data_IF_000483085124
#
_entry.id   IF_000483085124
#
_cell.length_a   1.000
_cell.length_b   1.000
_cell.length_c   1.000
_cell.angle_alpha   90.00
_cell.angle_beta   90.00
_cell.angle_gamma   90.00
#
_symmetry.space_group_name_H-M   'P 1'
#
loop_
_entity.id
_entity.type
_entity.pdbx_description
1 polymer ?
#
# COMPACT_ATOMS: atom_id res chain seq x y z
N UNK A 1 -36.30 6.68 -1.01
CA UNK A 1 -35.03 5.89 -1.29
C UNK A 1 -34.53 6.50 -1.96
N UNK A 2 -35.40 7.74 -2.94
CA UNK A 2 -34.76 8.82 -3.53
C UNK A 2 -34.08 10.28 -3.17
N UNK A 3 -35.03 10.61 -2.18
CA UNK A 3 -34.15 11.82 -1.11
C UNK A 3 -32.81 11.22 -0.42
N UNK A 4 -32.71 10.21 -0.23
CA UNK A 4 -31.06 9.22 0.54
C UNK A 4 -29.98 9.75 -0.19
N UNK A 5 -30.36 9.04 -1.65
CA UNK A 5 -29.42 8.83 -2.73
C UNK A 5 -28.74 10.63 -3.04
N UNK A 6 -30.16 11.17 -2.91
CA UNK A 6 -30.09 12.59 -3.50
C UNK A 6 -28.81 13.30 -2.21
N UNK A 7 -29.45 13.07 -1.37
CA UNK A 7 -28.80 13.15 -0.11
C UNK A 7 -27.16 13.33 -0.28
N UNK A 8 -26.88 11.59 -0.34
CA UNK A 8 -25.39 11.35 -0.81
C UNK A 8 -25.15 11.71 -1.76
N UNK A 9 -25.41 11.81 -2.85
CA UNK A 9 -24.52 12.97 -3.86
C UNK A 9 -24.21 13.84 -3.65
N UNK A 10 -25.20 14.60 -3.05
CA UNK A 10 -24.58 16.07 -2.83
C UNK A 10 -23.68 16.27 -1.77
N UNK A 11 -23.36 15.50 -0.91
CA UNK A 11 -22.34 15.10 0.16
C UNK A 11 -20.86 14.85 -0.47
N UNK A 12 -21.38 13.95 -1.38
CA UNK A 12 -20.18 13.43 -2.55
C UNK A 12 -19.66 14.48 -3.36
N UNK A 13 -20.55 15.43 -3.94
CA UNK A 13 -20.08 16.90 -4.64
C UNK A 13 -19.37 17.34 -4.16
N UNK A 14 -19.95 17.65 -2.92
CA UNK A 14 -19.50 18.93 -1.74
C UNK A 14 -17.80 18.88 -0.78
N UNK A 15 -17.21 17.58 -0.91
CA UNK A 15 -16.18 16.94 -0.66
C UNK A 15 -14.93 16.94 -1.89
N UNK A 16 -13.63 17.39 -1.17
CA UNK A 16 -12.71 17.39 -1.78
C UNK A 16 -11.89 15.98 -2.33
N UNK A 17 -12.08 14.98 -1.31
CA UNK A 17 -11.87 13.75 -1.31
C UNK A 17 -12.81 12.68 -0.80
N UNK A 18 -12.63 11.76 -1.92
CA UNK A 18 -13.54 10.70 -1.26
C UNK A 18 -12.60 9.47 -0.80
N UNK A 19 -12.60 8.55 0.39
CA UNK A 19 -12.01 7.68 0.18
C UNK A 19 -12.69 6.23 0.27
N UNK A 20 -12.49 5.01 0.04
CA UNK A 20 -13.45 4.27 -0.74
C UNK A 20 -12.65 2.88 -1.14
N UNK A 21 -13.40 1.47 -0.36
CA UNK A 21 -12.24 0.33 -0.54
C UNK A 21 -13.14 0.62 -2.39
N UNK A 22 -12.26 -0.56 -3.42
CA UNK A 22 -12.15 -1.27 -4.45
C UNK A 22 -13.80 -1.75 -4.50
N UNK A 23 -14.14 -2.67 -3.42
CA UNK A 23 -15.71 -3.37 -3.92
C UNK A 23 -16.61 -2.27 -3.62
N UNK A 24 -16.54 -1.08 -2.81
CA UNK A 24 -17.17 -0.75 -2.61
C UNK A 24 -17.48 0.72 -4.00
N UNK A 25 -15.99 0.95 -4.37
CA UNK A 25 -16.24 2.10 -5.97
C UNK A 25 -16.93 1.96 -6.90
N UNK A 26 -17.99 0.44 -7.13
CA UNK A 26 -18.59 0.14 -8.11
C UNK A 26 -19.78 0.77 -7.69
N UNK A 27 -20.05 1.44 -6.59
CA UNK A 27 -21.73 1.74 -6.25
C UNK A 27 -22.37 2.71 -7.64
N UNK A 28 -23.40 3.01 -7.04
CA UNK A 28 -24.39 3.54 -8.35
C UNK A 28 -23.98 4.86 -7.45
N UNK A 29 -23.97 5.38 -6.07
CA UNK A 29 -23.80 6.45 -6.12
C UNK A 29 -23.11 7.66 -6.24
N UNK A 30 -21.37 6.48 -6.10
CA UNK A 30 -20.12 6.98 -6.38
C UNK A 30 -20.16 7.56 -8.00
N UNK A 31 -20.91 6.38 -8.72
CA UNK A 31 -20.92 6.70 -10.24
C UNK A 31 -21.46 7.51 -11.12
N UNK A 32 -22.94 8.06 -9.78
CA UNK A 32 -23.61 9.41 -10.22
C UNK A 32 -23.35 10.35 -9.47
N UNK A 33 -22.23 10.65 -8.94
CA UNK A 33 -21.74 11.79 -8.20
C UNK A 33 -20.75 12.52 -9.43
N UNK A 34 -20.43 14.06 -9.01
CA UNK A 34 -19.16 14.32 -10.03
C UNK A 34 -17.94 13.64 -10.33
N UNK A 35 -17.62 13.26 -11.52
CA UNK A 35 -16.13 12.46 -12.38
C UNK A 35 -15.16 12.68 -11.21
N UNK A 36 -14.86 11.70 -10.85
CA UNK A 36 -13.45 11.75 -10.16
C UNK A 36 -11.88 11.55 -11.27
N UNK A 37 -11.72 13.09 -11.50
CA UNK A 37 -10.60 13.25 -12.62
C UNK A 37 -9.68 12.56 -12.23
N UNK A 38 -9.14 12.60 -10.87
CA UNK A 38 -7.88 11.69 -10.25
C UNK A 38 -8.26 10.27 -9.93
N UNK A 39 -7.64 9.24 -10.00
CA UNK A 39 -7.66 8.22 -8.87
C UNK A 39 -6.70 7.35 -8.65
N UNK A 40 -6.35 7.20 -7.34
CA UNK A 40 -5.56 6.90 -6.06
C UNK A 40 -6.18 5.61 -6.30
N UNK A 41 -5.15 4.36 -6.27
CA UNK A 41 -5.37 3.05 -5.82
C UNK A 41 -4.13 2.53 -5.06
N UNK A 42 -4.13 2.66 -3.44
CA UNK A 42 -3.37 2.05 -2.73
C UNK A 42 -3.62 0.59 -2.55
N UNK A 43 -2.16 0.05 -2.67
CA UNK A 43 -2.20 -1.39 -2.44
C UNK A 43 -2.61 -2.22 -3.72
N UNK A 44 -2.29 -1.58 -4.63
CA UNK A 44 -2.61 -1.44 -5.72
C UNK A 44 -1.87 -3.39 -6.82
N UNK A 45 -1.06 -3.48 -5.92
CA UNK A 45 -0.25 -4.56 -6.30
C UNK A 45 -1.22 -6.02 -5.37
N UNK A 46 -2.20 -5.68 -4.67
CA UNK A 46 -2.90 -6.61 -3.95
C UNK A 46 -3.73 -6.76 -4.13
N UNK A 47 -4.70 -6.57 -5.41
CA UNK A 47 -5.90 -6.35 -5.80
C UNK A 47 -5.98 -7.45 -7.26
N UNK A 48 -6.84 -8.07 -7.48
CA UNK A 48 -7.14 -8.93 -8.71
C UNK A 48 -7.57 -7.45 -9.84
N UNK A 49 -7.13 -7.33 -11.11
CA UNK A 49 -6.95 -6.28 -11.79
C UNK A 49 -8.58 -6.08 -12.13
N UNK A 50 -9.99 -6.78 -12.31
CA UNK A 50 -11.02 -6.57 -11.95
C UNK A 50 -11.61 -5.42 -11.24
N UNK A 51 -10.80 -5.44 -9.64
CA UNK A 51 -11.57 -4.93 -8.93
C UNK A 51 -10.76 -3.60 -9.28
N UNK A 52 -9.83 -3.09 -9.44
CA UNK A 52 -8.78 -2.34 -9.48
C UNK A 52 -9.77 -1.10 -10.68
N UNK A 53 -10.08 -1.69 -11.82
CA UNK A 53 -11.29 -1.48 -13.15
C UNK A 53 -12.81 -0.66 -12.36
N UNK A 54 -12.85 -1.16 -10.89
CA UNK A 54 -14.44 -0.82 -10.49
C UNK A 54 -14.30 0.77 -9.96
N UNK A 55 -13.00 1.53 -9.45
CA UNK A 55 -12.34 2.69 -9.11
C UNK A 55 -12.10 3.07 -10.51
N UNK A 56 -11.67 2.64 -11.55
CA UNK A 56 -10.74 3.46 -12.94
C UNK A 56 -12.19 3.88 -13.78
N UNK A 57 -13.34 2.94 -13.84
CA UNK A 57 -14.43 4.04 -14.65
C UNK A 57 -15.40 4.72 -13.92
N UNK A 58 -15.04 5.40 -12.81
CA UNK A 58 -15.69 6.85 -12.09
C UNK A 58 -15.13 7.84 -12.81
N UNK A 59 -14.45 7.57 -14.05
CA UNK A 59 -14.75 8.79 -15.26
C UNK A 59 -13.26 9.31 -15.02
N UNK A 60 -11.95 8.88 -14.18
CA UNK A 60 -10.68 9.34 -14.15
C UNK A 60 -10.04 9.42 -15.36
N UNK A 61 -9.32 10.59 -15.81
CA UNK A 61 -8.52 11.09 -16.43
C UNK A 61 -7.12 10.52 -16.57
N UNK A 62 -6.61 10.61 -14.92
CA UNK A 62 -5.52 10.38 -14.32
C UNK A 62 -5.60 9.24 -13.01
N UNK A 63 -4.69 7.99 -13.31
CA UNK A 63 -4.79 7.56 -11.73
C UNK A 63 -3.22 6.96 -11.81
N UNK A 64 -3.27 6.76 -10.44
CA UNK A 64 -2.42 6.86 -9.62
C UNK A 64 -2.53 5.60 -8.93
N UNK A 65 -1.64 4.12 -9.51
CA UNK A 65 -1.41 3.26 -8.74
C UNK A 65 -0.06 3.18 -7.61
N UNK A 66 -0.24 2.76 -6.40
CA UNK A 66 0.60 2.86 -5.17
C UNK A 66 0.85 0.82 -5.43
N UNK A 67 1.66 0.93 -4.85
CA UNK A 67 1.49 -1.04 -4.53
C UNK A 67 2.92 -1.16 -4.60
N UNK A 68 3.30 -2.51 -4.09
CA UNK A 68 4.58 -3.37 -4.05
C UNK A 68 4.49 -5.16 -4.61
N UNK A 69 4.63 -4.74 -5.70
CA UNK A 69 4.61 -6.31 -6.64
C UNK A 69 4.99 -7.25 -5.58
N UNK A 70 6.39 -7.34 -5.04
CA UNK A 70 7.40 -8.08 -4.12
C UNK A 70 6.72 -8.14 -2.96
N UNK A 71 5.44 -7.63 -2.33
CA UNK A 71 4.79 -8.26 -1.69
C UNK A 71 3.72 -9.00 -1.82
N UNK A 72 2.25 -9.48 -0.46
CA UNK A 72 1.26 -10.19 -1.09
C UNK A 72 0.53 -10.22 -2.08
N UNK A 73 0.67 -10.49 -3.04
CA UNK A 73 -0.25 -10.38 -4.31
C UNK A 73 -1.55 -10.98 -3.66
N UNK A 74 -2.72 -10.27 -5.26
CA UNK A 74 -4.39 -10.69 -5.02
C UNK A 74 -4.46 -12.18 -4.42
N UNK A 75 -5.56 -11.62 -3.37
CA UNK A 75 -5.86 -13.25 -2.80
C UNK A 75 -7.21 -14.05 -3.23
N UNK A 76 -6.72 -15.04 -4.12
CA UNK A 76 -7.67 -15.63 -4.78
C UNK A 76 -7.86 -17.48 -4.05
N UNK A 77 -8.91 -17.54 -3.79
CA UNK A 77 -9.65 -18.96 -3.45
C UNK A 77 -9.38 -20.21 -4.42
N UNK A 78 -9.31 -19.77 -6.07
CA UNK A 78 -9.57 -20.88 -6.35
C UNK A 78 -8.08 -20.91 -7.47
N UNK A 79 -7.39 -22.10 -7.05
CA UNK A 79 -6.09 -22.67 -7.87
C UNK A 79 -6.51 -22.20 -9.35
N UNK A 80 -7.31 -22.85 -9.84
CA UNK A 80 -7.11 -22.18 -11.17
C UNK A 80 -6.92 -21.27 -12.11
N UNK A 81 -7.55 -20.36 -11.33
CA UNK A 81 -7.05 -18.25 -11.27
C UNK A 81 -6.01 -18.23 -12.07
N UNK A 82 -4.81 -19.15 -11.02
CA UNK A 82 -3.38 -18.69 -11.06
C UNK A 82 -2.96 -19.29 -12.59
N UNK A 83 -3.34 -20.09 -13.02
CA UNK A 83 -3.01 -20.30 -14.63
C UNK A 83 -4.11 -19.67 -15.88
N UNK A 84 -4.85 -18.62 -15.31
CA UNK A 84 -5.48 -17.61 -15.84
C UNK A 84 -4.80 -16.12 -15.24
N UNK A 85 -3.60 -15.87 -14.67
CA UNK A 85 -3.20 -14.82 -14.28
C UNK A 85 -4.33 -14.25 -13.93
N UNK A 86 -5.63 -14.66 -12.98
CA UNK A 86 -6.41 -13.52 -11.83
C UNK A 86 -5.79 -13.62 -10.82
N UNK A 87 -5.22 -13.88 -10.46
CA UNK A 87 -4.11 -13.32 -9.22
C UNK A 87 -2.97 -12.29 -9.49
N UNK A 88 -2.47 -11.73 -10.91
CA UNK A 88 -1.66 -10.97 -11.58
C UNK A 88 -2.84 -9.62 -11.49
N UNK A 89 -1.57 -8.49 -10.44
CA UNK A 89 -2.73 -7.20 -10.38
C UNK A 89 -2.46 -6.25 -11.69
N UNK A 90 -3.33 -5.06 -11.51
CA UNK A 90 -3.01 -4.00 -12.91
C UNK A 90 -2.16 -3.68 -12.87
N UNK A 91 -1.33 -3.28 -11.34
CA UNK A 91 -0.03 -2.83 -11.41
C UNK A 91 1.18 -3.79 -11.73
N UNK A 92 0.78 -4.47 -11.51
CA UNK A 92 2.17 -6.46 -12.11
C UNK A 92 1.96 -6.04 -13.87
N UNK A 93 0.59 -6.05 -14.29
CA UNK A 93 0.37 -6.08 -15.68
C UNK A 93 1.49 -5.14 -16.30
N UNK A 94 0.86 -3.66 -15.92
CA UNK A 94 1.54 -2.25 -16.38
C UNK A 94 2.85 -2.75 -16.18
N UNK A 95 3.56 -2.88 -15.41
CA UNK A 95 5.02 -3.12 -15.01
C UNK A 95 5.50 -4.46 -16.03
N UNK A 96 5.03 -5.35 -16.20
CA UNK A 96 5.16 -6.22 -17.44
C UNK A 96 5.06 -5.85 -18.51
N UNK A 97 4.38 -5.05 -19.33
CA UNK A 97 4.11 -4.54 -20.22
C UNK A 97 5.51 -3.00 -20.59
N UNK A 98 6.21 -2.61 -19.54
CA UNK A 98 7.25 -1.57 -19.01
C UNK A 98 6.95 -0.36 -19.52
N UNK A 99 5.98 -0.52 -18.62
CA UNK A 99 5.55 1.13 -18.52
C UNK A 99 6.42 1.37 -16.97
N UNK A 100 6.78 2.74 -17.00
CA UNK A 100 7.55 3.61 -15.65
C UNK A 100 7.13 3.02 -14.17
N UNK A 101 8.11 2.41 -13.72
CA UNK A 101 7.36 2.12 -11.90
C UNK A 101 8.01 3.03 -11.38
N UNK A 102 8.32 4.19 -10.71
CA UNK A 102 8.96 5.03 -9.83
C UNK A 102 8.86 4.06 -8.03
N UNK A 103 9.99 3.78 -7.68
CA UNK A 103 10.71 3.22 -6.50
C UNK A 103 10.59 3.89 -5.70
N UNK A 104 9.87 3.85 -4.60
CA UNK A 104 10.21 5.10 -3.41
C UNK A 104 11.33 4.14 -2.59
N UNK A 105 12.50 4.26 -2.75
CA UNK A 105 13.74 3.83 -2.51
C UNK A 105 15.00 3.98 -1.05
N UNK A 106 13.11 4.68 -0.07
CA UNK A 106 13.61 4.87 1.42
C UNK A 106 12.69 4.79 2.16
N UNK A 107 13.67 3.73 3.23
CA UNK A 107 12.38 2.76 3.88
C UNK A 107 13.07 3.64 5.70
N UNK A 108 11.66 3.93 5.84
CA UNK A 108 11.66 4.91 7.27
C UNK A 108 11.04 4.17 8.84
N UNK A 109 11.04 2.92 8.69
CA UNK A 109 10.18 2.00 9.40
C UNK A 109 11.03 1.17 10.91
N UNK A 110 11.76 0.14 9.73
CA UNK A 110 12.81 -0.94 10.30
C UNK A 110 14.16 -0.32 10.72
N UNK A 111 14.77 -1.06 11.53
CA UNK A 111 16.07 -1.07 12.40
C UNK A 111 16.62 -1.19 10.89
N UNK A 112 17.99 -0.55 10.79
CA UNK A 112 19.05 -1.64 9.40
C UNK A 112 19.19 -2.54 9.89
N UNK A 113 19.51 -3.57 11.15
CA UNK A 113 19.69 -4.79 11.08
C UNK A 113 18.55 -6.03 10.29
N UNK A 114 17.20 -5.35 11.04
CA UNK A 114 16.14 -5.73 10.25
C UNK A 114 15.62 -5.46 8.92
N UNK A 115 16.00 -4.40 8.60
CA UNK A 115 15.96 -4.26 6.85
C UNK A 115 16.76 -4.47 6.14
N UNK A 116 17.95 -5.00 6.57
CA UNK A 116 18.89 -5.72 5.79
C UNK A 116 18.56 -6.76 4.58
N UNK A 117 18.45 -7.65 5.73
CA UNK A 117 17.58 -9.06 4.80
C UNK A 117 16.40 -8.61 3.86
N UNK A 118 15.33 -7.80 3.98
CA UNK A 118 14.32 -8.13 2.45
C UNK A 118 14.89 -6.69 1.84
N UNK A 119 15.53 -5.89 2.18
CA UNK A 119 16.21 -4.58 1.37
C UNK A 119 17.03 -5.63 0.05
N UNK A 120 18.00 -6.49 0.42
CA UNK A 120 19.09 -7.52 -0.44
C UNK A 120 18.65 -8.38 -1.46
N UNK A 121 16.88 -9.46 -0.77
CA UNK A 121 16.71 -10.28 -1.19
C UNK A 121 15.55 -9.86 -2.07
N UNK A 122 14.59 -9.07 -1.73
CA UNK A 122 12.87 -8.54 -2.45
C UNK A 122 13.94 -7.41 -3.51
N UNK A 123 14.40 -6.24 -3.17
CA UNK A 123 14.90 -5.10 -4.07
C UNK A 123 16.09 -4.79 -4.40
N UNK A 124 16.79 -6.01 -4.25
CA UNK A 124 18.08 -6.30 -4.84
C UNK A 124 19.51 -5.08 -4.16
N UNK A 125 19.28 -4.48 -2.90
CA UNK A 125 19.80 -3.88 -2.07
C UNK A 125 19.89 -1.97 -2.87
N UNK A 126 18.59 -1.92 -3.38
CA UNK A 126 18.02 -0.85 -4.00
C UNK A 126 17.38 -0.18 -2.85
N UNK A 127 16.76 -0.77 -1.65
CA UNK A 127 15.71 -0.46 -0.86
C UNK A 127 17.16 0.52 0.19
N UNK A 128 16.91 2.00 0.54
CA UNK A 128 17.90 2.58 1.47
C UNK A 128 16.96 2.43 2.67
N UNK A 129 18.25 2.73 3.73
CA UNK A 129 17.73 3.09 5.42
C UNK A 129 17.30 4.64 5.53
N UNK A 130 16.53 5.36 5.72
CA UNK A 130 16.21 6.79 6.06
C UNK A 130 16.74 7.29 7.46
N UNK A 131 17.54 8.64 7.64
CA UNK A 131 18.13 9.14 8.52
C UNK A 131 17.46 9.01 9.78
N UNK A 132 16.17 8.67 9.87
CA UNK A 132 15.56 8.43 11.09
C UNK A 132 15.95 7.17 11.87
N UNK A 133 16.00 6.13 11.34
CA UNK A 133 16.06 4.39 11.59
C UNK A 133 17.53 4.40 12.28
N UNK A 134 18.91 5.24 11.32
CA UNK A 134 19.78 5.17 11.25
C UNK A 134 20.85 5.70 13.07
N UNK A 135 19.31 6.01 13.80
CA UNK A 135 19.95 6.90 15.02
C UNK A 135 19.63 6.03 16.23
N UNK A 136 21.07 5.99 17.11
CA UNK A 136 21.35 5.19 18.42
C UNK A 136 20.08 5.08 19.24
N UNK A 137 19.05 6.10 19.15
CA UNK A 137 17.49 6.02 19.97
C UNK A 137 16.60 5.47 19.12
N UNK A 138 16.71 5.08 17.58
CA UNK A 138 15.79 4.49 16.86
C UNK A 138 15.01 3.15 17.46
N UNK A 139 13.61 3.23 17.65
CA UNK A 139 13.18 1.99 18.38
C UNK A 139 14.46 1.07 19.40
N UNK A 140 14.53 1.99 20.72
CA UNK A 140 15.53 1.53 21.55
C UNK A 140 15.00 2.22 22.79
N UNK A 141 14.05 3.03 22.78
CA UNK A 141 14.23 3.47 24.55
C UNK A 141 13.75 2.24 25.95
N UNK A 142 12.98 1.08 25.59
CA UNK A 142 13.37 0.18 26.11
C UNK A 142 14.89 -0.46 26.80
N UNK A 143 15.56 -0.50 25.64
CA UNK A 143 17.06 -1.14 25.56
C UNK A 143 17.63 -0.22 26.13
N UNK A 144 17.48 1.52 25.72
CA UNK A 144 18.67 2.09 26.58
C UNK A 144 18.05 2.34 27.91
N UNK A 145 16.88 1.89 28.42
CA UNK A 145 16.37 2.39 29.76
C UNK A 145 16.79 0.86 30.71
N UNK A 146 16.65 -0.43 29.99
CA UNK A 146 17.29 -1.52 30.54
C UNK A 146 19.11 -1.48 30.43
N UNK A 147 19.66 -1.49 29.44
CA UNK A 147 21.21 -1.21 29.91
C UNK A 147 21.70 -0.04 30.47
N UNK A 148 20.37 0.74 30.60
CA UNK A 148 21.28 1.83 32.05
C UNK A 148 21.06 1.88 33.15
N UNK A 149 19.63 0.59 33.37
CA UNK A 149 18.91 0.77 35.02
C UNK A 149 19.30 -1.03 35.44
N UNK A 150 19.50 -2.05 34.48
CA UNK A 150 19.53 -3.43 34.47
C UNK A 150 21.02 -3.94 34.01
N UNK A 151 22.04 -3.83 34.34
CA UNK A 151 23.41 -3.73 33.83
C UNK A 151 23.42 -5.73 33.59
N UNK A 152 22.74 -6.58 34.36
CA UNK A 152 22.70 -7.62 34.46
C UNK A 152 22.02 -7.96 33.08
N UNK A 153 21.14 -7.90 32.24
CA UNK A 153 21.14 -8.23 30.84
C UNK A 153 21.75 -8.28 30.58
N UNK A 154 22.94 -7.44 29.99
CA UNK A 154 23.69 -7.63 29.19
C UNK A 154 24.55 -8.98 29.67
N UNK A 155 24.61 -10.11 28.34
CA UNK A 155 24.76 -9.55 27.01
C UNK A 155 23.58 -10.11 26.22
N UNK A 156 22.24 -9.86 26.95
CA UNK A 156 21.25 -9.98 26.15
C UNK A 156 21.30 -8.62 24.84
N UNK A 157 20.83 -8.97 23.53
CA UNK A 157 20.18 -7.89 22.45
C UNK A 157 18.77 -7.95 22.96
N UNK A 158 18.27 -6.51 23.18
CA UNK A 158 16.97 -6.11 23.56
C UNK A 158 16.50 -5.56 22.30
N UNK A 159 15.74 -6.20 21.47
CA UNK A 159 14.96 -5.32 20.40
C UNK A 159 13.82 -4.87 20.97
N UNK A 160 13.17 -3.62 20.45
CA UNK A 160 12.27 -2.73 20.84
C UNK A 160 11.41 -2.88 19.39
N UNK A 161 10.57 -3.83 19.33
CA UNK A 161 9.50 -4.10 18.11
C UNK A 161 8.16 -2.97 18.38
#
# INVERSE_FOLDING_TARGET
MEVRMDLETHLLDSVHIVMTTLGTAGNRTLANAAKFEVVVVDEAAQSVEPSTLSALQLGSKHAILVGDPQQLPATIFNVSGRNTKYDRSLFQRLEEAGHNVHMLNQQYRMDPAISHFPRKIFYGGNLLDGPNVQKPDYGNPLRQMLLRQVPAFSPFTILDL
#
